data_IF_058471425525
#
_entry.id   IF_058471425525
#
_cell.length_a   1.000
_cell.length_b   1.000
_cell.length_c   1.000
_cell.angle_alpha   90.00
_cell.angle_beta   90.00
_cell.angle_gamma   90.00
#
_symmetry.space_group_name_H-M   'P 1'
#
loop_
_entity.id
_entity.type
_entity.pdbx_description
1 polymer ?
#
# COMPACT_ATOMS: atom_id res chain seq x y z
N UNK A 1 25.41 -8.81 0.50
CA UNK A 1 25.58 -7.38 0.55
C UNK A 1 24.07 -6.57 0.89
N UNK A 2 24.11 -6.04 2.31
CA UNK A 2 23.08 -5.72 2.70
C UNK A 2 22.55 -4.19 1.55
N UNK A 3 21.30 -4.58 0.84
CA UNK A 3 20.69 -3.56 0.71
C UNK A 3 19.85 -2.49 2.08
N UNK A 4 21.11 -1.69 2.36
CA UNK A 4 20.43 -0.73 4.01
C UNK A 4 19.86 0.38 3.09
N UNK A 5 19.03 0.29 2.17
CA UNK A 5 17.87 1.26 2.62
C UNK A 5 16.86 0.42 3.27
N UNK A 6 16.72 0.70 4.23
CA UNK A 6 15.10 -0.03 4.65
C UNK A 6 14.36 0.45 3.60
N UNK A 7 13.45 -0.44 3.55
CA UNK A 7 12.80 -0.27 2.67
C UNK A 7 11.47 0.69 2.94
N UNK A 8 11.14 0.85 4.18
CA UNK A 8 10.07 2.02 4.79
C UNK A 8 10.90 3.37 4.50
N UNK A 9 12.48 3.44 4.56
CA UNK A 9 12.39 4.50 4.04
C UNK A 9 12.26 4.97 2.26
N UNK A 10 11.70 3.61 1.76
CA UNK A 10 11.60 4.47 -0.01
C UNK A 10 9.90 4.44 0.03
N UNK A 11 9.34 3.72 0.84
CA UNK A 11 8.11 4.56 0.92
C UNK A 11 7.70 5.88 1.21
N UNK A 12 8.43 6.40 2.22
CA UNK A 12 8.07 7.83 2.14
C UNK A 12 8.77 8.63 1.19
N UNK A 13 10.25 8.28 0.58
CA UNK A 13 10.77 8.94 -0.34
C UNK A 13 9.61 8.59 -1.89
N UNK A 14 8.44 7.94 -2.01
CA UNK A 14 7.33 7.80 -2.94
C UNK A 14 6.63 8.59 -3.01
N UNK A 15 6.39 9.40 -1.76
CA UNK A 15 5.29 10.62 -1.25
C UNK A 15 5.70 11.15 -2.13
N UNK A 16 4.63 12.20 -2.26
CA UNK A 16 4.70 13.55 -3.26
C UNK A 16 4.39 14.82 -1.93
N UNK A 17 5.55 15.77 -2.22
CA UNK A 17 5.96 16.95 -1.70
C UNK A 17 4.23 17.03 -0.94
N UNK A 18 4.20 18.05 0.01
CA UNK A 18 2.69 18.19 0.36
C UNK A 18 2.36 19.13 0.09
N UNK A 19 2.46 20.41 -0.62
CA UNK A 19 2.22 21.38 -1.43
C UNK A 19 1.13 20.99 -3.10
N UNK A 20 1.98 19.66 -3.24
CA UNK A 20 1.48 18.91 -4.63
C UNK A 20 0.21 18.28 -4.17
N UNK A 21 0.03 18.10 -3.07
CA UNK A 21 -1.47 17.91 -2.57
C UNK A 21 -2.70 18.57 -2.32
N UNK A 22 -1.88 19.95 -1.67
CA UNK A 22 -2.78 21.35 -1.65
C UNK A 22 -3.77 21.40 -3.02
N UNK A 23 -5.44 21.57 -2.66
CA UNK A 23 -5.98 22.33 -4.02
C UNK A 23 -5.36 23.48 -4.74
N UNK A 24 -5.38 22.85 -5.79
CA UNK A 24 -5.16 24.55 -7.22
C UNK A 24 -6.35 25.30 -6.74
N UNK A 25 -5.77 26.80 -6.34
CA UNK A 25 -6.95 27.79 -6.47
C UNK A 25 -6.80 28.60 -7.96
N UNK A 26 -6.31 28.81 -8.71
CA UNK A 26 -5.94 29.60 -10.18
C UNK A 26 -7.47 28.64 -10.95
N UNK A 27 -7.82 30.01 -11.50
CA UNK A 27 -8.62 30.17 -13.20
C UNK A 27 -7.35 30.61 -14.23
N UNK A 28 -7.78 30.08 -15.06
CA UNK A 28 -7.10 30.27 -16.39
C UNK A 28 -7.30 31.50 -16.92
N UNK A 29 -8.45 32.44 -16.63
CA UNK A 29 -8.66 32.94 -17.68
C UNK A 29 -7.72 34.80 -17.08
N UNK A 30 -7.08 34.69 -16.11
CA UNK A 30 -5.96 35.80 -15.69
C UNK A 30 -4.91 35.09 -14.85
N UNK A 31 -3.80 35.07 -15.63
CA UNK A 31 -2.74 34.64 -15.04
C UNK A 31 -2.16 36.05 -14.50
N UNK A 32 -2.52 36.09 -13.39
CA UNK A 32 -1.93 37.29 -11.97
C UNK A 32 -0.32 36.85 -11.89
N UNK A 33 0.68 37.59 -10.94
CA UNK A 33 1.74 37.21 -10.82
C UNK A 33 1.85 36.16 -10.06
N UNK A 34 1.22 36.00 -8.86
CA UNK A 34 0.92 35.82 -7.81
C UNK A 34 0.70 33.92 -8.21
N UNK A 35 -0.28 33.89 -9.34
CA UNK A 35 -0.70 32.58 -10.19
C UNK A 35 0.33 31.51 -11.05
N UNK A 36 1.26 32.86 -11.20
CA UNK A 36 2.68 32.65 -12.20
C UNK A 36 3.61 31.89 -11.12
N UNK A 37 3.71 32.51 -9.55
CA UNK A 37 5.03 32.52 -8.80
C UNK A 37 4.22 30.85 -8.55
N UNK A 38 3.46 30.46 -7.89
CA UNK A 38 2.42 29.32 -7.23
C UNK A 38 3.01 28.17 -8.43
N UNK A 39 2.11 28.23 -9.56
CA UNK A 39 2.45 27.28 -10.46
C UNK A 39 4.36 27.13 -10.94
N UNK A 40 4.68 27.85 -10.96
CA UNK A 40 6.40 27.74 -11.35
C UNK A 40 6.42 26.98 -9.68
N UNK A 41 6.55 27.77 -8.91
CA UNK A 41 6.82 26.27 -6.92
C UNK A 41 6.24 25.12 -7.46
N UNK A 42 4.85 25.00 -7.86
CA UNK A 42 4.07 23.62 -7.88
C UNK A 42 5.09 22.67 -9.18
N UNK A 43 5.36 23.54 -9.88
CA UNK A 43 6.25 22.80 -11.39
C UNK A 43 7.36 21.99 -10.91
N UNK A 44 8.33 22.89 -10.63
CA UNK A 44 9.72 22.83 -9.75
C UNK A 44 9.57 21.29 -8.70
N UNK A 45 8.16 21.48 -7.61
CA UNK A 45 7.96 20.52 -6.54
C UNK A 45 7.72 19.10 -7.38
N UNK A 46 6.84 19.15 -8.96
CA UNK A 46 6.66 18.21 -9.32
C UNK A 46 7.80 17.23 -10.06
N UNK A 47 8.75 18.49 -10.15
CA UNK A 47 9.76 17.80 -11.32
C UNK A 47 10.67 17.06 -10.35
N UNK A 48 10.86 17.65 -9.11
CA UNK A 48 11.92 17.28 -7.98
C UNK A 48 11.02 15.93 -7.45
N UNK A 49 9.55 15.60 -7.69
CA UNK A 49 9.33 14.53 -7.02
C UNK A 49 9.30 13.19 -8.00
N UNK A 50 9.07 14.09 -9.34
CA UNK A 50 9.09 12.64 -10.67
C UNK A 50 10.44 12.15 -10.29
N UNK A 51 11.72 13.46 -10.14
CA UNK A 51 13.31 12.69 -10.03
C UNK A 51 13.51 11.69 -8.81
N UNK A 52 12.75 12.43 -7.64
CA UNK A 52 12.76 11.57 -6.47
C UNK A 52 12.42 9.98 -6.76
N UNK A 53 11.19 9.92 -6.92
CA UNK A 53 9.90 9.35 -7.39
C UNK A 53 10.60 8.15 -8.38
N UNK A 54 11.66 8.34 -9.59
CA UNK A 54 12.30 7.66 -10.43
C UNK A 54 13.45 6.69 -9.70
N UNK A 55 14.12 7.48 -9.29
CA UNK A 55 15.59 7.48 -8.28
C UNK A 55 15.21 6.40 -7.69
N UNK A 56 14.17 6.63 -6.66
CA UNK A 56 13.70 5.40 -5.45
C UNK A 56 12.75 4.23 -5.85
N UNK A 57 12.05 4.57 -6.71
CA UNK A 57 11.06 3.70 -7.61
C UNK A 57 11.75 2.58 -8.31
N UNK A 58 13.21 2.77 -8.81
CA UNK A 58 13.80 1.99 -9.38
C UNK A 58 14.59 0.88 -8.31
N UNK A 59 15.23 1.13 -7.26
CA UNK A 59 15.97 0.59 -5.73
C UNK A 59 14.45 -0.10 -5.48
N UNK A 60 13.31 0.10 -5.74
CA UNK A 60 12.15 -0.66 -4.86
C UNK A 60 11.88 -1.63 -5.81
N UNK A 61 11.79 -1.39 -7.02
CA UNK A 61 11.56 -2.26 -7.86
C UNK A 61 12.88 -3.75 -8.26
N UNK A 62 13.69 -2.96 -8.15
CA UNK A 62 15.06 -3.94 -8.01
C UNK A 62 15.33 -4.76 -6.57
N UNK A 63 14.37 -4.54 -5.51
CA UNK A 63 14.34 -5.01 -4.62
C UNK A 63 13.15 -6.01 -4.31
N UNK A 64 11.59 -5.69 -4.66
CA UNK A 64 10.90 -6.12 -4.74
C UNK A 64 11.36 -7.72 -6.00
N UNK A 65 11.55 -8.07 -7.15
CA UNK A 65 12.21 -8.25 -7.89
C UNK A 65 12.82 -9.16 -7.67
N UNK A 66 13.78 -9.08 -6.56
CA UNK A 66 15.05 -10.07 -5.86
C UNK A 66 13.99 -10.68 -5.05
N UNK A 67 13.23 -10.27 -4.28
CA UNK A 67 12.20 -11.48 -3.53
C UNK A 67 11.30 -11.87 -4.27
N UNK A 68 11.00 -11.27 -5.45
CA UNK A 68 9.95 -11.81 -6.40
C UNK A 68 10.31 -13.23 -6.64
N UNK A 69 11.64 -13.25 -6.97
CA UNK A 69 12.64 -14.60 -7.32
C UNK A 69 13.00 -15.40 -6.50
N UNK A 70 13.02 -14.70 -5.42
CA UNK A 70 13.24 -15.66 -4.28
C UNK A 70 12.29 -16.34 -3.64
N UNK A 71 10.97 -16.15 -3.86
CA UNK A 71 9.76 -16.45 -3.09
C UNK A 71 9.30 -17.19 -4.66
N UNK A 72 9.83 -17.41 -5.84
CA UNK A 72 9.42 -17.90 -7.21
C UNK A 72 10.05 -19.39 -7.12
N UNK A 73 11.02 -19.25 -6.06
CA UNK A 73 12.07 -20.49 -6.01
C UNK A 73 12.10 -21.90 -5.65
N UNK A 74 12.54 -23.27 -5.86
CA UNK A 74 11.94 -24.60 -5.55
C UNK A 74 12.66 -24.60 -4.05
N UNK A 75 13.00 -23.17 -3.68
CA UNK A 75 13.72 -22.96 -1.70
C UNK A 75 12.03 -22.72 -1.09
N UNK A 76 11.59 -23.04 -0.41
CA UNK A 76 9.95 -23.91 0.35
C UNK A 76 9.38 -21.87 0.45
N UNK A 77 8.11 -22.40 0.48
CA UNK A 77 7.34 -20.60 1.41
C UNK A 77 7.84 -20.65 2.53
N UNK A 78 8.17 -21.39 3.56
CA UNK A 78 9.28 -20.81 4.85
C UNK A 78 10.01 -20.17 4.83
N UNK A 79 10.93 -19.92 3.47
CA UNK A 79 11.97 -18.77 3.55
C UNK A 79 11.40 -17.76 2.95
N UNK A 80 10.28 -17.09 3.45
CA UNK A 80 9.98 -15.85 3.44
C UNK A 80 9.43 -15.14 4.41
N UNK A 81 10.79 -14.38 5.03
CA UNK A 81 10.80 -13.93 6.33
C UNK A 81 9.73 -12.27 6.36
N UNK A 82 8.62 -12.71 7.14
CA UNK A 82 7.70 -12.13 7.79
C UNK A 82 8.22 -10.42 8.46
N UNK A 83 9.63 -10.34 8.35
CA UNK A 83 10.39 -8.87 8.37
C UNK A 83 9.95 -7.93 7.51
N UNK A 84 9.98 -8.16 6.75
CA UNK A 84 9.73 -7.12 5.04
C UNK A 84 8.42 -7.53 4.93
N UNK A 85 7.46 -7.78 5.82
CA UNK A 85 5.52 -7.59 5.37
C UNK A 85 5.29 -5.88 5.51
N UNK A 86 5.87 -5.25 6.82
CA UNK A 86 6.06 -4.60 7.01
C UNK A 86 6.22 -2.97 6.09
N UNK A 87 7.17 -3.27 5.18
CA UNK A 87 7.40 -2.57 3.88
C UNK A 87 6.43 -2.53 2.57
N UNK A 88 6.02 -4.28 2.68
CA UNK A 88 5.27 -4.20 1.55
C UNK A 88 3.78 -3.40 1.91
N UNK A 89 3.19 -4.13 3.17
CA UNK A 89 2.39 -3.31 3.55
C UNK A 89 2.16 -1.62 3.61
N UNK A 90 3.42 -1.49 3.97
CA UNK A 90 3.91 0.02 3.75
C UNK A 90 3.62 1.08 2.37
N UNK A 91 4.59 0.20 1.50
CA UNK A 91 4.50 0.51 -0.21
C UNK A 91 2.46 0.53 -0.69
N UNK A 92 1.95 -0.59 0.05
CA UNK A 92 0.85 -0.66 -0.99
C UNK A 92 -0.43 -0.11 -0.08
N UNK A 93 0.11 0.52 1.32
CA UNK A 93 -1.08 0.91 2.12
C UNK A 93 -0.70 2.87 1.46
N UNK A 94 0.47 2.94 1.27
CA UNK A 94 0.87 4.47 0.84
C UNK A 94 0.68 4.75 -0.48
N UNK A 95 0.76 3.72 -1.78
CA UNK A 95 1.04 3.88 -2.91
C UNK A 95 -0.68 4.02 -3.15
N UNK A 96 -1.10 3.90 -2.60
CA UNK A 96 -3.32 3.27 -2.85
C UNK A 96 -3.22 5.02 -2.21
N UNK A 97 -2.63 5.12 -0.70
CA UNK A 97 -3.44 6.43 -0.57
C UNK A 97 -3.17 7.90 -1.39
N UNK A 98 -1.63 7.55 -2.00
CA UNK A 98 -1.00 8.38 -2.96
C UNK A 98 -1.79 8.74 -4.13
N UNK A 99 -2.50 7.51 -4.78
CA UNK A 99 -3.38 7.53 -6.22
C UNK A 99 -5.01 7.99 -5.81
N UNK A 100 -5.14 7.80 -4.46
CA UNK A 100 -6.69 8.72 -4.32
C UNK A 100 -6.57 10.03 -3.80
N UNK A 101 -5.19 10.21 -3.89
CA UNK A 101 -5.29 11.99 -3.17
C UNK A 101 -4.40 12.63 -4.54
N UNK A 102 -3.66 12.26 -4.94
CA UNK A 102 -3.15 12.98 -6.76
C UNK A 102 -4.56 12.64 -7.77
N UNK A 103 -4.78 11.23 -7.89
CA UNK A 103 -5.97 11.30 -8.88
C UNK A 103 -6.58 12.56 -9.49
N UNK A 104 -7.53 12.44 -8.62
CA UNK A 104 -8.61 14.07 -8.94
C UNK A 104 -7.46 15.65 -9.19
N UNK A 105 -6.55 15.44 -8.24
CA UNK A 105 -5.63 16.50 -8.64
C UNK A 105 -5.46 16.77 -10.11
N UNK A 106 -4.47 15.57 -10.65
CA UNK A 106 -4.08 15.08 -12.16
C UNK A 106 -5.23 15.56 -12.85
N UNK A 107 -6.61 15.07 -12.38
CA UNK A 107 -7.80 15.30 -13.68
C UNK A 107 -8.21 17.00 -13.46
N UNK A 108 -8.19 17.57 -12.42
CA UNK A 108 -8.16 18.98 -11.80
C UNK A 108 -7.65 19.74 -12.98
N UNK A 109 -6.12 19.03 -12.67
CA UNK A 109 -4.63 19.82 -13.24
C UNK A 109 -5.10 19.69 -15.12
N UNK A 110 -5.71 18.89 -15.36
CA UNK A 110 -6.05 17.86 -17.21
C UNK A 110 -7.26 19.04 -17.53
N UNK A 111 -8.10 19.48 -16.68
CA UNK A 111 -9.35 20.00 -16.95
C UNK A 111 -9.21 21.92 -17.09
N UNK A 112 -8.13 22.36 -15.84
CA UNK A 112 -7.50 23.62 -16.11
C UNK A 112 -6.91 24.03 -17.40
N UNK A 113 -5.66 23.00 -17.80
CA UNK A 113 -5.00 22.64 -19.12
C UNK A 113 -6.38 22.97 -19.96
N UNK A 114 -7.07 21.60 -20.69
CA UNK A 114 -7.78 22.60 -21.32
C UNK A 114 -8.57 23.67 -21.09
N UNK A 115 -9.26 24.07 -20.39
CA UNK A 115 -9.80 25.44 -20.21
C UNK A 115 -8.89 27.14 -20.66
N UNK A 116 -7.45 26.44 -20.45
CA UNK A 116 -6.27 27.30 -21.26
C UNK A 116 -6.24 27.05 -22.53
N UNK A 117 -6.87 26.37 -22.72
CA UNK A 117 -6.57 26.11 -24.65
C UNK A 117 -7.41 27.10 -25.57
N UNK A 118 -8.89 27.56 -24.61
CA UNK A 118 -9.59 28.55 -24.55
C UNK A 118 -8.97 30.33 -25.03
N UNK A 119 -7.51 30.38 -24.23
CA UNK A 119 -7.02 31.64 -23.99
C UNK A 119 -5.82 32.04 -25.47
N UNK A 120 -5.78 33.54 -25.01
CA UNK A 120 -5.44 34.06 -26.19
C UNK A 120 -3.40 34.09 -26.06
N UNK A 121 -3.14 33.69 -27.36
CA UNK A 121 -1.66 33.27 -27.80
C UNK A 121 -0.50 33.77 -26.58
N UNK A 122 -0.30 34.77 -26.23
CA UNK A 122 0.88 35.08 -24.88
C UNK A 122 0.38 34.15 -24.12
N UNK A 123 -0.92 34.25 -23.55
CA UNK A 123 -1.42 33.74 -21.92
C UNK A 123 -1.56 32.71 -21.85
N UNK A 124 -2.11 31.97 -23.35
CA UNK A 124 -1.98 30.33 -23.56
C UNK A 124 -0.52 29.96 -23.50
N UNK A 125 0.12 30.47 -23.99
CA UNK A 125 1.96 30.04 -23.99
C UNK A 125 2.35 29.53 -22.80
N UNK A 126 2.01 31.10 -22.08
CA UNK A 126 2.55 31.28 -20.55
C UNK A 126 1.87 29.89 -19.56
N UNK A 127 0.48 29.75 -19.48
CA UNK A 127 -0.06 28.84 -18.88
C UNK A 127 0.64 27.78 -19.24
N UNK A 128 0.38 27.19 -20.54
CA UNK A 128 0.68 25.66 -21.04
C UNK A 128 2.07 25.24 -20.81
N UNK A 129 3.03 26.04 -20.58
CA UNK A 129 4.56 26.22 -20.07
C UNK A 129 5.01 26.10 -18.82
N UNK A 130 3.73 26.15 -17.70
CA UNK A 130 3.95 25.57 -16.19
C UNK A 130 3.00 24.49 -16.02
N UNK A 131 1.84 24.25 -16.96
CA UNK A 131 0.71 23.30 -16.57
C UNK A 131 1.14 22.13 -16.93
N UNK A 132 1.76 21.82 -18.16
CA UNK A 132 2.23 20.81 -18.89
C UNK A 132 3.49 19.96 -18.05
N UNK A 133 4.49 20.78 -17.57
CA UNK A 133 5.50 19.65 -17.05
C UNK A 133 5.49 19.89 -15.48
N UNK A 134 3.81 20.21 -14.92
CA UNK A 134 3.33 20.17 -13.92
C UNK A 134 2.49 18.57 -13.89
N UNK A 135 1.92 18.39 -15.22
CA UNK A 135 1.06 17.62 -14.86
C UNK A 135 1.54 16.08 -15.59
N UNK A 136 2.94 16.53 -16.03
CA UNK A 136 3.96 15.61 -16.04
C UNK A 136 4.76 14.63 -15.34
N UNK A 137 4.92 15.42 -14.60
CA UNK A 137 5.59 15.58 -13.47
C UNK A 137 4.56 14.73 -12.49
N UNK A 138 3.24 15.20 -12.36
CA UNK A 138 2.48 14.36 -10.94
C UNK A 138 2.37 13.17 -11.77
N UNK A 139 1.54 13.02 -13.00
CA UNK A 139 1.40 11.70 -13.78
C UNK A 139 2.75 10.70 -14.12
N UNK A 140 4.10 11.23 -14.29
CA UNK A 140 4.95 10.27 -14.52
C UNK A 140 5.44 9.65 -12.97
N UNK A 141 5.19 10.63 -11.66
CA UNK A 141 5.43 9.72 -10.40
C UNK A 141 4.87 9.19 -9.85
N UNK A 142 3.32 9.43 -10.39
CA UNK A 142 2.45 8.26 -9.76
C UNK A 142 2.54 7.06 -10.63
N UNK A 143 2.63 6.57 -12.05
CA UNK A 143 2.76 5.72 -13.27
C UNK A 143 3.99 4.93 -12.44
N UNK A 144 5.14 5.73 -11.33
CA UNK A 144 6.09 4.89 -11.31
C UNK A 144 5.72 4.27 -9.97
N UNK A 145 5.03 4.76 -8.98
CA UNK A 145 4.08 4.31 -7.73
C UNK A 145 3.35 3.27 -7.70
N UNK A 146 2.47 3.24 -9.35
CA UNK A 146 1.44 1.94 -9.45
C UNK A 146 2.01 1.25 -9.63
N UNK A 147 3.53 1.15 -10.47
CA UNK A 147 4.52 -0.14 -10.73
C UNK A 147 4.84 -0.73 -9.91
N UNK A 148 5.40 0.06 -8.94
CA UNK A 148 5.80 -0.23 -7.55
C UNK A 148 4.64 -0.86 -7.19
N UNK A 149 3.71 -0.82 -6.65
CA UNK A 149 2.67 -1.50 -6.10
C UNK A 149 2.29 -2.61 -6.82
N UNK A 150 2.11 -2.57 -8.22
CA UNK A 150 1.65 -3.63 -8.96
C UNK A 150 2.69 -4.78 -8.68
N UNK A 151 4.61 -4.39 -8.33
CA UNK A 151 5.52 -5.47 -8.22
C UNK A 151 5.01 -5.75 -6.98
N UNK A 152 5.23 -5.23 -5.62
CA UNK A 152 4.62 -5.42 -4.29
C UNK A 152 3.38 -6.56 -4.28
N UNK A 153 2.39 -6.42 -4.93
CA UNK A 153 1.45 -7.34 -4.75
C UNK A 153 2.05 -8.38 -5.67
N UNK A 154 2.07 -8.31 -6.51
CA UNK A 154 2.48 -9.92 -7.42
C UNK A 154 3.91 -10.37 -6.24
N UNK A 155 4.96 -10.05 -5.85
CA UNK A 155 6.02 -10.60 -4.81
C UNK A 155 5.27 -11.29 -4.00
N UNK A 156 3.73 -10.67 -3.24
CA UNK A 156 3.23 -11.27 -2.50
C UNK A 156 2.23 -12.20 -2.51
N UNK A 157 1.44 -11.97 -3.63
CA UNK A 157 0.53 -13.40 -4.40
C UNK A 157 1.33 -14.28 -4.18
N UNK A 158 2.63 -14.30 -4.77
CA UNK A 158 3.64 -15.88 -5.33
C UNK A 158 3.94 -16.01 -4.24
N UNK A 159 5.07 -15.38 -2.68
CA UNK A 159 4.93 -15.51 -1.74
C UNK A 159 4.03 -16.21 -0.59
N UNK A 160 2.70 -15.96 -0.77
CA UNK A 160 1.81 -16.47 0.05
C UNK A 160 0.95 -17.83 -0.51
N UNK A 161 1.45 -17.87 -1.84
CA UNK A 161 1.12 -19.18 -2.37
C UNK A 161 -1.17 -19.11 -3.08
N UNK A 162 -1.33 -17.82 -2.67
CA UNK A 162 -2.77 -17.97 -2.92
C UNK A 162 -2.52 -17.34 -4.21
N UNK A 163 -2.88 -19.20 -4.95
CA UNK A 163 -3.28 -18.30 -6.26
C UNK A 163 -4.61 -18.43 -6.82
N UNK A 164 -5.57 -17.67 -5.87
CA UNK A 164 -6.65 -17.61 -6.49
C UNK A 164 -7.08 -16.17 -7.38
N UNK A 165 -7.54 -16.86 -8.46
CA UNK A 165 -7.63 -16.25 -9.85
C UNK A 165 -9.04 -15.34 -10.04
N UNK A 166 -9.87 -15.61 -9.40
CA UNK A 166 -11.38 -14.86 -9.38
C UNK A 166 -11.14 -13.44 -8.76
N UNK A 167 -10.03 -12.69 -8.85
CA UNK A 167 -9.93 -11.91 -7.52
C UNK A 167 -9.42 -10.56 -7.75
N UNK A 168 -9.68 -9.55 -8.65
CA UNK A 168 -9.37 -8.52 -9.10
C UNK A 168 -9.85 -7.55 -9.37
N UNK A 169 -9.98 -6.55 -8.70
CA UNK A 169 -10.30 -5.21 -8.26
C UNK A 169 -9.98 -3.93 -7.10
N UNK A 170 -10.70 -2.87 -6.94
CA UNK A 170 -9.91 -1.58 -6.10
C UNK A 170 -9.79 -2.00 -4.42
N UNK A 171 -10.46 -3.63 -4.00
CA UNK A 171 -10.24 -3.98 -2.42
C UNK A 171 -9.40 -4.74 -2.57
N UNK A 172 -8.24 -5.47 -3.34
CA UNK A 172 -7.49 -5.88 -3.29
C UNK A 172 -6.44 -5.58 -2.21
N UNK A 173 -5.85 -4.47 -2.06
CA UNK A 173 -4.42 -3.74 -0.95
C UNK A 173 -5.49 -4.56 0.41
N UNK A 174 -6.26 -4.04 0.83
CA UNK A 174 -6.85 -4.11 2.30
C UNK A 174 -7.27 -5.34 1.93
N UNK A 175 -7.88 -6.46 1.33
CA UNK A 175 -7.96 -8.08 1.64
C UNK A 175 -6.92 -8.48 1.45
N UNK A 176 -5.42 -7.92 0.61
CA UNK A 176 -4.41 -8.67 1.06
C UNK A 176 -3.63 -8.59 2.38
N UNK A 177 -3.69 -7.04 3.05
CA UNK A 177 -3.41 -6.74 4.39
C UNK A 177 -4.03 -7.84 5.24
N UNK A 178 -5.34 -7.62 5.09
CA UNK A 178 -6.21 -8.61 6.27
C UNK A 178 -6.21 -9.51 6.00
N UNK A 179 -6.26 -11.01 4.57
CA UNK A 179 -5.44 -12.30 4.68
C UNK A 179 -3.66 -11.93 5.14
N UNK A 180 -3.05 -11.52 4.99
CA UNK A 180 -1.51 -11.56 5.91
C UNK A 180 -1.89 -11.43 7.31
N UNK A 181 -2.20 -10.71 7.88
CA UNK A 181 -2.63 -10.65 9.08
C UNK A 181 -3.06 -11.51 9.76
N UNK A 182 -4.29 -12.21 8.89
CA UNK A 182 -4.99 -13.43 9.15
C UNK A 182 -3.95 -14.63 9.80
N UNK A 183 -2.71 -14.45 8.44
CA UNK A 183 -1.80 -15.91 8.51
C UNK A 183 -0.86 -15.41 9.88
N UNK A 184 -0.55 -14.38 9.84
CA UNK A 184 0.17 -13.65 11.19
C UNK A 184 -0.03 -14.05 12.29
N UNK A 185 -1.59 -13.93 12.37
CA UNK A 185 -2.09 -14.09 14.00
C UNK A 185 -1.88 -15.82 13.81
N UNK A 186 -2.78 -16.56 13.14
CA UNK A 186 -2.78 -17.68 12.38
C UNK A 186 -1.43 -18.84 13.19
N UNK A 187 0.05 -18.27 12.66
CA UNK A 187 0.97 -18.72 13.27
C UNK A 187 1.51 -18.48 14.24
N UNK A 188 1.41 -17.05 14.93
CA UNK A 188 1.23 -17.18 16.38
C UNK A 188 0.42 -17.67 17.70
N UNK A 189 -0.31 -17.49 17.38
CA UNK A 189 -1.72 -18.60 17.81
C UNK A 189 -0.96 -19.85 18.16
N UNK A 190 -0.40 -20.71 17.12
CA UNK A 190 -0.17 -21.48 16.89
C UNK A 190 0.90 -21.91 17.69
N UNK A 191 1.78 -20.85 18.12
CA UNK A 191 2.66 -20.48 18.74
C UNK A 191 2.75 -20.81 20.07
N UNK A 192 1.73 -19.89 20.66
CA UNK A 192 0.97 -19.39 22.04
C UNK A 192 0.54 -20.35 22.60
N UNK A 193 -0.50 -21.15 21.80
CA UNK A 193 -1.68 -22.04 22.24
C UNK A 193 -0.95 -23.45 21.94
N UNK A 194 0.07 -23.99 21.26
CA UNK A 194 -0.22 -25.11 21.07
C UNK A 194 -0.98 -25.94 20.30
N UNK A 195 -1.82 -24.95 19.67
CA UNK A 195 -2.76 -25.75 19.05
C UNK A 195 -3.13 -25.60 17.81
N UNK A 196 -3.62 -26.39 16.83
CA UNK A 196 -3.52 -26.11 15.37
C UNK A 196 -4.21 -25.32 14.90
N UNK A 197 -3.88 -23.98 13.95
CA UNK A 197 -4.15 -22.96 13.56
C UNK A 197 -4.35 -22.55 12.46
N UNK A 198 -5.36 -21.88 11.66
CA UNK A 198 -5.09 -21.53 10.61
C UNK A 198 -6.43 -20.07 10.50
N UNK A 199 -6.18 -19.41 9.17
CA UNK A 199 -6.65 -18.09 8.81
C UNK A 199 -7.81 -18.35 7.97
N UNK A 200 -8.91 -17.32 8.47
CA UNK A 200 -9.74 -17.24 7.42
C UNK A 200 -10.27 -16.08 7.20
N UNK A 201 -11.48 -15.70 6.61
CA UNK A 201 -12.40 -14.34 6.71
C UNK A 201 -13.67 -14.85 6.65
N UNK A 202 -14.40 -13.88 7.22
CA UNK A 202 -15.90 -13.81 7.26
C UNK A 202 -16.32 -12.38 6.16
N UNK A 203 -17.25 -12.75 5.53
CA UNK A 203 -18.02 -11.37 4.90
C UNK A 203 -19.16 -10.99 5.29
N UNK A 204 -19.22 -10.24 6.43
CA UNK A 204 -20.31 -9.07 6.94
C UNK A 204 -20.32 -8.21 6.40
N UNK A 205 -21.96 -7.61 5.88
CA UNK A 205 -22.60 -6.85 5.00
C UNK A 205 -21.61 -6.00 4.13
N UNK A 206 -21.09 -6.86 3.37
CA UNK A 206 -19.90 -6.34 2.01
C UNK A 206 -18.71 -5.87 2.76
N UNK A 207 -18.67 -6.44 3.73
CA UNK A 207 -16.57 -6.03 4.21
C UNK A 207 -16.20 -7.28 4.83
N UNK A 208 -15.01 -7.56 4.75
CA UNK A 208 -13.93 -8.64 5.06
C UNK A 208 -13.73 -8.81 6.21
N UNK A 209 -13.78 -9.49 7.05
CA UNK A 209 -12.92 -9.46 8.11
C UNK A 209 -11.77 -10.29 8.52
N UNK A 210 -11.41 -10.30 9.08
CA UNK A 210 -9.93 -11.47 9.09
C UNK A 210 -10.64 -12.67 10.23
N UNK A 211 -10.50 -14.23 10.51
CA UNK A 211 -10.90 -14.94 11.23
C UNK A 211 -9.86 -15.83 11.30
N UNK A 212 -9.46 -15.73 12.51
CA UNK A 212 -8.20 -16.72 13.17
C UNK A 212 -9.17 -18.13 13.91
N UNK A 213 -9.26 -19.40 13.24
CA UNK A 213 -9.87 -20.68 13.36
C UNK A 213 -8.80 -21.46 14.15
N UNK A 214 -8.81 -21.75 15.82
CA UNK A 214 -8.14 -22.28 16.15
C UNK A 214 -9.23 -23.71 16.99
N UNK A 215 -8.23 -24.79 16.46
CA UNK A 215 -9.02 -26.36 16.36
C UNK A 215 -8.49 -26.32 18.04
N UNK A 216 -9.69 -26.84 18.62
CA UNK A 216 -9.76 -27.35 20.03
C UNK A 216 -10.20 -28.61 20.20
N UNK A 217 -9.68 -29.45 21.54
CA UNK A 217 -10.37 -30.59 21.94
C UNK A 217 -11.85 -30.70 22.06
N UNK A 218 -12.55 -31.09 21.66
CA UNK A 218 -13.64 -31.93 22.19
C UNK A 218 -14.27 -31.31 23.47
N UNK A 219 -13.63 -31.79 24.15
CA UNK A 219 -13.74 -31.75 25.56
C UNK A 219 -13.30 -30.34 26.52
N UNK A 220 -12.37 -29.25 25.72
CA UNK A 220 -12.31 -28.21 26.32
C UNK A 220 -13.54 -27.55 26.15
N UNK A 221 -14.07 -27.32 27.67
CA UNK A 221 -14.94 -26.36 27.89
C UNK A 221 -14.98 -24.94 28.00
N UNK A 222 -15.62 -24.26 27.79
CA UNK A 222 -15.18 -22.66 27.31
C UNK A 222 -13.72 -21.96 26.73
N UNK A 223 -13.55 -22.80 25.65
CA UNK A 223 -11.94 -22.41 25.24
C UNK A 223 -11.68 -20.86 25.02
N UNK A 224 -12.92 -19.98 24.97
CA UNK A 224 -12.45 -18.37 24.98
C UNK A 224 -12.23 -18.22 26.48
N UNK A 225 -12.20 -18.90 27.23
CA UNK A 225 -11.76 -18.70 29.08
C UNK A 225 -10.26 -19.09 29.02
N UNK A 226 -9.95 -20.23 28.58
CA UNK A 226 -8.77 -20.90 28.91
C UNK A 226 -7.64 -20.27 28.03
N UNK A 227 -7.97 -19.74 26.55
CA UNK A 227 -7.33 -19.38 25.83
C UNK A 227 -7.03 -17.81 25.69
N UNK A 228 -7.37 -17.48 26.30
CA UNK A 228 -7.97 -15.52 26.60
C UNK A 228 -6.17 -15.23 27.09
N UNK A 229 -5.36 -15.78 28.07
CA UNK A 229 -3.96 -14.96 28.38
C UNK A 229 -3.02 -15.49 26.89
N UNK A 230 -3.38 -16.81 26.40
CA UNK A 230 -2.94 -16.77 24.82
C UNK A 230 -2.95 -15.67 23.86
N UNK A 231 -4.37 -15.38 23.61
CA UNK A 231 -4.81 -15.03 22.74
C UNK A 231 -4.35 -13.38 22.59
N UNK A 232 -4.53 -12.60 24.29
CA UNK A 232 -3.77 -11.71 24.60
C UNK A 232 -2.47 -11.48 24.24
N UNK A 233 -2.03 -12.60 24.74
CA UNK A 233 -0.05 -11.93 24.30
C UNK A 233 0.26 -12.58 22.54
N UNK A 234 -0.57 -13.00 21.82
CA UNK A 234 -0.47 -12.95 20.15
C UNK A 234 -0.97 -11.63 19.22
N UNK A 235 -1.99 -10.78 20.11
CA UNK A 235 -1.98 -9.58 19.85
C UNK A 235 -1.27 -8.60 20.33
N UNK A 236 -0.09 -8.75 21.24
CA UNK A 236 0.23 -8.12 21.57
C UNK A 236 1.73 -8.21 20.97
N UNK A 237 2.10 -9.39 20.05
CA UNK A 237 3.33 -10.64 19.57
C UNK A 237 3.32 -9.74 18.04
N UNK A 238 1.52 -9.83 17.57
CA UNK A 238 1.18 -9.48 16.45
C UNK A 238 1.49 -8.13 16.56
N UNK A 239 1.30 -7.23 17.47
CA UNK A 239 1.56 -5.69 17.37
C UNK A 239 2.52 -5.08 17.74
N UNK A 240 3.44 -5.89 18.21
CA UNK A 240 4.84 -5.84 18.10
C UNK A 240 5.79 -5.87 16.58
N UNK A 241 5.23 -6.70 16.18
CA UNK A 241 5.84 -7.23 14.91
C UNK A 241 5.08 -6.30 14.02
N UNK A 242 3.72 -5.91 13.42
CA UNK A 242 3.27 -5.36 12.47
C UNK A 242 1.93 -4.10 13.31
N UNK A 243 2.43 -3.18 13.57
CA UNK A 243 1.21 -2.26 14.23
C UNK A 243 0.30 -2.02 13.50
N UNK A 244 0.39 -2.21 11.96
CA UNK A 244 -1.06 -2.01 11.63
C UNK A 244 -1.90 -3.25 11.25
N UNK A 245 -1.58 -4.27 11.74
CA UNK A 245 -2.26 -5.43 12.15
C UNK A 245 -3.57 -5.33 13.47
N UNK A 246 -2.93 -4.31 14.70
CA UNK A 246 -3.87 -4.46 15.28
C UNK A 246 -5.17 -4.51 15.48
N UNK A 247 -6.06 -4.92 15.89
CA UNK A 247 -6.99 -5.08 16.57
C UNK A 247 -8.09 -5.33 15.54
N UNK A 248 -7.86 -5.99 14.23
CA UNK A 248 -8.49 -6.98 13.49
C UNK A 248 -8.48 -8.31 13.27
N UNK A 249 -9.08 -8.67 14.04
CA UNK A 249 -9.52 -10.37 13.57
C UNK A 249 -10.77 -11.00 15.09
N UNK A 250 -10.96 -11.99 14.29
CA UNK A 250 -12.58 -12.18 15.27
C UNK A 250 -11.37 -13.89 15.54
N UNK A 251 -12.14 -14.68 16.51
CA UNK A 251 -11.78 -15.89 16.73
C UNK A 251 -12.69 -17.06 16.44
N UNK A 252 -12.85 -18.03 15.74
CA UNK A 252 -13.70 -18.96 15.65
C UNK A 252 -12.68 -20.33 16.06
N UNK A 253 -13.48 -20.73 17.37
CA UNK A 253 -12.70 -22.18 17.95
C UNK A 253 -13.70 -23.46 17.07
N UNK A 254 -12.86 -24.40 16.50
CA UNK A 254 -13.58 -25.45 15.84
C UNK A 254 -13.10 -26.78 16.82
N UNK A 255 -14.29 -27.07 17.04
CA UNK A 255 -13.99 -28.52 18.15
C UNK A 255 -13.39 -29.82 17.00
N UNK A 256 -12.52 -30.10 17.69
CA UNK A 256 -11.80 -31.56 16.40
C UNK A 256 -12.31 -32.83 17.32
N UNK A 257 -12.87 -33.29 16.39
CA UNK A 257 -13.24 -35.15 16.95
C UNK A 257 -12.68 -35.78 17.66
#
# INVERSE_FOLDING_TARGET
MSFALRLDDLADRLLPPAELLEPIRFMPKALRPEVVAELKRLTTAAQEYRARASASGQKVLLALNALERVASGPARPDAYDFSDDGTIVGILTEGRALSDRLLPRLEGLRAKRQAAEELDGPDRAAVMSLLDPLIEGIGEGMGIVDRVVGVALRTVRQASGINDEAWFGKTEVDRFINSHAAHAYARIAQEETGLPCDAGWVELCGEFFNELRIHVPADLALPHRHLKPALDRVHERVAGIHPRYRGRITFEFIRTA
#
